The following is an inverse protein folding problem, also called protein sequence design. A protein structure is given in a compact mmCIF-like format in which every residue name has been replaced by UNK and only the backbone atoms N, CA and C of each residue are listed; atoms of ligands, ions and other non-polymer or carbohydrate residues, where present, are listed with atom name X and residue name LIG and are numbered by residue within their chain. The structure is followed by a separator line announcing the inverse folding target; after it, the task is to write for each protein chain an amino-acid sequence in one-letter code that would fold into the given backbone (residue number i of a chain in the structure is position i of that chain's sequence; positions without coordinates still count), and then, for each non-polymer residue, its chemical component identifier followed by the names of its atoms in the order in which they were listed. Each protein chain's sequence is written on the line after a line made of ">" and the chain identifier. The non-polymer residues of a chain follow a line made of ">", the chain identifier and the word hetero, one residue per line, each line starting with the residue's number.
data_IF_020790814082
#
_entry.id   IF_020790814082
#
_cell.length_a   1.000
_cell.length_b   1.000
_cell.length_c   1.000
_cell.angle_alpha   90.00
_cell.angle_beta   90.00
_cell.angle_gamma   90.00
#
_symmetry.space_group_name_H-M   'P 1'
#
loop_
_entity.id
_entity.type
_entity.pdbx_description
1 polymer ?
#
# COMPACT_ATOMS: atom_id res chain seq x y z
N UNK A 1 14.93 31.17 1.24
CA UNK A 1 13.38 30.98 1.76
C UNK A 1 12.11 31.77 1.29
N UNK A 2 12.29 32.88 0.91
CA UNK A 2 11.35 33.38 0.23
C UNK A 2 11.30 32.55 -1.39
N UNK A 3 12.08 32.31 -2.21
CA UNK A 3 11.64 31.80 -3.26
C UNK A 3 10.99 30.02 -3.05
N UNK A 4 10.71 29.89 -1.88
CA UNK A 4 10.59 28.35 -1.38
C UNK A 4 8.94 28.33 -1.01
N UNK A 5 8.63 29.20 -0.24
CA UNK A 5 7.69 30.30 0.22
C UNK A 5 6.57 30.68 -0.82
N UNK A 6 7.37 31.04 -2.05
CA UNK A 6 6.37 31.20 -3.26
C UNK A 6 5.85 29.94 -3.91
N UNK A 7 6.89 29.43 -4.32
CA UNK A 7 6.59 27.78 -5.11
C UNK A 7 5.77 26.78 -4.08
N UNK A 8 5.92 27.22 -2.82
CA UNK A 8 4.65 26.22 -1.77
C UNK A 8 3.50 27.31 -1.96
N UNK A 9 3.37 28.58 -2.26
CA UNK A 9 2.23 29.08 -2.42
C UNK A 9 1.29 28.77 -3.62
N UNK A 10 2.22 29.22 -5.04
CA UNK A 10 1.95 28.49 -6.19
C UNK A 10 1.82 26.98 -5.97
N UNK A 11 2.03 26.12 -5.38
CA UNK A 11 1.38 25.14 -5.20
C UNK A 11 0.12 24.43 -4.69
N UNK A 12 -0.04 25.47 -3.46
CA UNK A 12 -1.43 25.46 -2.72
C UNK A 12 -2.66 26.47 -3.55
N UNK A 13 -1.78 26.95 -4.31
CA UNK A 13 -3.10 27.73 -5.28
C UNK A 13 -3.38 26.76 -6.57
N UNK A 14 -2.73 25.76 -6.94
CA UNK A 14 -2.97 24.68 -7.15
C UNK A 14 -3.86 23.39 -6.10
N UNK A 15 -5.08 24.52 -6.37
CA UNK A 15 -6.13 23.58 -4.86
C UNK A 15 -7.02 22.76 -5.27
N UNK A 16 -7.11 21.83 -4.38
CA UNK A 16 -8.47 20.79 -4.49
C UNK A 16 -7.99 19.16 -5.48
N UNK A 17 -9.04 19.57 -6.00
CA UNK A 17 -10.07 18.24 -7.09
C UNK A 17 -8.54 18.13 -8.77
N UNK A 18 -8.09 19.48 -8.93
CA UNK A 18 -7.09 19.66 -9.71
C UNK A 18 -5.85 18.93 -9.23
N UNK A 19 -5.06 19.60 -8.13
CA UNK A 19 -4.19 18.65 -7.55
C UNK A 19 -4.22 16.80 -7.64
N UNK A 20 -5.65 16.31 -7.17
CA UNK A 20 -5.64 15.23 -7.06
C UNK A 20 -5.81 14.40 -7.95
N UNK A 21 -6.39 15.05 -9.13
CA UNK A 21 -6.26 14.63 -10.43
C UNK A 21 -4.97 14.60 -11.10
N UNK A 22 -4.29 15.34 -10.99
CA UNK A 22 -2.60 15.16 -11.38
C UNK A 22 -1.94 14.32 -10.97
N UNK A 23 -2.01 14.15 -9.26
CA UNK A 23 -1.85 13.13 -8.55
C UNK A 23 -1.75 11.75 -9.22
N UNK A 24 -3.40 11.71 -9.05
CA UNK A 24 -3.62 10.40 -9.91
C UNK A 24 -3.17 10.16 -10.98
N UNK A 25 -3.34 11.07 -11.70
CA UNK A 25 -2.50 10.40 -13.23
C UNK A 25 -1.23 9.93 -13.06
N UNK A 26 -0.66 10.52 -12.61
CA UNK A 26 0.74 10.44 -12.45
C UNK A 26 0.84 9.42 -11.95
N UNK A 27 0.31 9.09 -10.74
CA UNK A 27 0.22 7.67 -10.16
C UNK A 27 -0.21 6.31 -10.92
N UNK A 28 -0.59 7.03 -11.69
CA UNK A 28 -1.43 5.71 -12.71
C UNK A 28 -0.16 5.46 -14.02
N UNK A 29 0.02 6.23 -14.25
CA UNK A 29 1.55 5.96 -15.35
C UNK A 29 2.56 5.19 -14.25
N UNK A 30 2.89 5.91 -13.71
CA UNK A 30 4.13 4.97 -13.10
C UNK A 30 3.68 3.87 -12.32
N UNK A 31 2.52 3.10 -12.39
CA UNK A 31 1.71 2.18 -11.92
C UNK A 31 2.33 0.92 -13.18
N UNK A 32 1.82 1.80 -14.27
CA UNK A 32 1.78 0.92 -15.45
C UNK A 32 2.85 0.62 -16.35
N UNK A 33 3.78 1.74 -15.82
CA UNK A 33 5.26 1.56 -15.95
C UNK A 33 5.83 0.45 -15.21
N UNK A 34 5.31 0.36 -14.23
CA UNK A 34 5.84 -1.17 -13.38
C UNK A 34 5.30 -2.29 -13.57
N UNK A 35 4.06 -2.46 -14.14
CA UNK A 35 3.09 -3.44 -14.15
C UNK A 35 4.11 -3.95 -15.23
N UNK A 36 3.87 -3.29 -16.82
CA UNK A 36 4.67 -3.54 -17.70
C UNK A 36 6.88 -3.84 -17.78
N UNK A 37 7.25 -3.00 -16.79
CA UNK A 37 8.80 -3.44 -16.38
C UNK A 37 9.20 -2.40 -17.44
N UNK A 38 8.59 -1.35 -17.82
CA UNK A 38 9.17 0.11 -19.04
C UNK A 38 10.66 0.57 -18.21
N UNK A 39 10.57 0.56 -17.59
CA UNK A 39 11.95 1.16 -16.31
C UNK A 39 12.68 -0.37 -15.53
N UNK A 40 13.80 -0.02 -16.04
CA UNK A 40 14.74 -1.33 -15.09
C UNK A 40 15.28 -1.12 -13.78
N UNK A 41 14.21 -2.16 -12.37
CA UNK A 41 14.27 -1.79 -11.06
C UNK A 41 15.44 -2.62 -10.95
N UNK A 42 15.99 -1.78 -10.09
CA UNK A 42 17.36 -2.58 -9.14
C UNK A 42 16.88 -2.71 -7.42
N UNK A 43 17.58 -3.98 -7.46
CA UNK A 43 17.49 -4.25 -5.71
C UNK A 43 18.50 -4.45 -5.01
N UNK A 44 19.12 -3.80 -4.29
CA UNK A 44 20.06 -3.47 -3.53
C UNK A 44 19.80 -4.59 -2.22
N UNK A 45 20.73 -5.61 -1.81
CA UNK A 45 20.39 -6.27 -0.63
C UNK A 45 21.81 -5.87 0.00
N UNK A 46 21.39 -5.05 1.12
CA UNK A 46 22.76 -4.87 1.98
C UNK A 46 22.72 -5.90 2.99
N UNK A 47 24.24 -6.60 3.30
CA UNK A 47 24.40 -7.72 4.72
C UNK A 47 25.13 -6.77 5.52
N UNK A 48 24.84 -6.79 6.72
CA UNK A 48 25.58 -6.41 7.52
C UNK A 48 26.89 -7.04 8.48
N UNK A 49 26.43 -8.17 8.33
CA UNK A 49 27.49 -9.26 8.53
C UNK A 49 27.54 -10.83 7.43
N UNK A 50 28.84 -10.74 7.01
CA UNK A 50 28.86 -11.83 6.04
C UNK A 50 28.96 -13.67 6.30
N UNK A 51 27.65 -13.78 7.22
CA UNK A 51 26.96 -14.58 7.53
C UNK A 51 26.16 -15.11 6.60
N UNK A 52 26.11 -16.74 5.95
CA UNK A 52 25.41 -17.26 5.23
C UNK A 52 23.84 -18.11 6.09
N UNK A 53 24.18 -17.94 7.36
CA UNK A 53 23.10 -17.76 8.28
C UNK A 53 21.71 -16.74 8.17
N UNK A 54 22.46 -15.36 8.02
CA UNK A 54 21.29 -14.32 7.42
C UNK A 54 20.88 -14.29 6.74
N UNK A 55 21.33 -14.95 5.33
CA UNK A 55 20.60 -15.30 4.32
C UNK A 55 19.26 -16.16 4.48
N UNK A 56 19.74 -17.15 5.06
CA UNK A 56 18.65 -18.48 5.30
C UNK A 56 17.54 -17.66 5.93
N UNK A 57 17.70 -16.75 7.31
CA UNK A 57 16.51 -16.27 7.92
C UNK A 57 16.30 -14.87 7.44
N UNK A 58 17.04 -14.15 6.29
CA UNK A 58 16.04 -13.27 5.22
C UNK A 58 14.98 -14.40 4.25
N UNK A 59 15.41 -15.15 3.92
CA UNK A 59 14.63 -16.50 3.24
C UNK A 59 13.09 -16.76 3.88
N UNK A 60 13.86 -16.98 4.88
CA UNK A 60 12.49 -17.30 5.83
C UNK A 60 11.56 -16.36 6.33
N UNK A 61 12.16 -15.11 6.51
CA UNK A 61 11.27 -14.22 6.55
C UNK A 61 10.19 -13.89 5.71
N UNK A 62 11.36 -13.11 4.58
CA UNK A 62 10.02 -13.50 2.60
C UNK A 62 9.08 -14.07 2.43
N UNK A 63 9.57 -15.48 2.84
CA UNK A 63 8.25 -16.74 2.87
C UNK A 63 7.25 -16.11 3.81
N UNK A 64 7.47 -16.24 5.03
CA UNK A 64 6.41 -15.51 6.37
C UNK A 64 5.67 -14.00 5.65
N UNK A 65 6.18 -13.01 5.53
CA UNK A 65 6.08 -11.95 5.03
C UNK A 65 5.23 -12.14 3.77
N UNK A 66 5.53 -13.42 2.83
CA UNK A 66 4.76 -13.12 1.43
C UNK A 66 3.32 -13.68 1.74
N UNK A 67 3.27 -14.81 3.32
CA UNK A 67 2.28 -15.57 3.30
C UNK A 67 1.11 -14.26 3.90
N UNK A 68 2.04 -13.49 5.02
CA UNK A 68 1.02 -12.55 5.66
C UNK A 68 0.56 -11.55 4.30
N UNK A 69 1.40 -11.08 3.52
CA UNK A 69 0.48 -10.67 2.38
C UNK A 69 -0.44 -11.16 1.18
N UNK A 70 -0.44 -12.42 1.26
CA UNK A 70 -1.45 -13.22 0.15
C UNK A 70 -2.46 -13.09 1.06
N UNK A 71 -2.38 -13.17 2.68
CA UNK A 71 -3.71 -13.19 3.73
C UNK A 71 -4.14 -12.08 3.44
N UNK A 72 -3.29 -10.82 3.76
CA UNK A 72 -4.38 -9.96 4.21
C UNK A 72 -4.91 -9.32 2.74
N UNK A 73 -3.90 -9.10 1.68
CA UNK A 73 -4.71 -9.17 0.45
C UNK A 73 -5.83 -10.08 0.02
N UNK A 74 -5.90 -11.21 0.38
CA UNK A 74 -7.05 -12.20 0.09
C UNK A 74 -8.36 -11.53 1.08
N UNK A 75 -8.12 -11.12 2.21
CA UNK A 75 -9.14 -10.75 3.45
C UNK A 75 -9.67 -9.55 2.84
N UNK A 76 -8.90 -8.41 2.71
CA UNK A 76 -9.05 -6.82 2.18
C UNK A 76 -10.22 -6.86 1.11
N UNK A 77 -9.71 -7.77 -0.44
CA UNK A 77 -10.01 -7.64 -1.95
C UNK A 77 -11.44 -9.07 -1.20
N UNK A 78 -11.70 -9.58 -0.53
CA UNK A 78 -12.91 -10.06 -0.26
C UNK A 78 -13.82 -9.43 0.52
N UNK A 79 -13.86 -8.57 1.51
CA UNK A 79 -14.63 -7.65 2.56
C UNK A 79 -15.45 -6.69 1.33
N UNK A 80 -14.05 -6.14 0.43
CA UNK A 80 -14.35 -5.06 -0.39
C UNK A 80 -15.29 -5.95 -1.84
N UNK A 81 -15.52 -7.09 -2.29
CA UNK A 81 -16.27 -7.68 -2.90
C UNK A 81 -17.52 -8.01 -2.60
N UNK A 82 -17.59 -7.88 -0.74
CA UNK A 82 -18.70 -8.33 -0.35
C UNK A 82 -19.18 -6.70 -0.29
N UNK A 83 -18.79 -6.24 0.03
CA UNK A 83 -19.43 -4.92 0.16
C UNK A 83 -20.01 -4.13 -1.46
N UNK A 84 -19.27 -4.47 -2.12
CA UNK A 84 -19.95 -4.04 -3.76
C UNK A 84 -20.70 -4.85 -3.92
N UNK A 85 -20.95 -6.18 -3.78
CA UNK A 85 -22.58 -6.90 -3.51
C UNK A 85 -23.13 -6.32 -2.71
N UNK A 86 -23.08 -6.06 -1.23
CA UNK A 86 -23.99 -5.40 -0.47
C UNK A 86 -24.84 -3.56 -0.67
N UNK A 87 -23.94 -3.24 -1.81
CA UNK A 87 -23.71 -1.78 -2.33
C UNK A 87 -24.98 -2.06 -3.12
N UNK A 88 -24.77 -2.68 -3.93
CA UNK A 88 -25.61 -3.16 -5.20
C UNK A 88 -27.12 -3.42 -4.93
N UNK A 89 -27.23 -4.28 -4.16
CA UNK A 89 -28.33 -4.80 -3.26
C UNK A 89 -29.25 -3.38 -2.78
N UNK A 90 -28.63 -2.60 -2.15
CA UNK A 90 -28.79 -0.98 -1.51
C UNK A 90 -29.08 -1.22 -0.14
N UNK A 91 -28.58 -2.44 0.32
CA UNK A 91 -28.17 -2.92 2.17
C UNK A 91 -27.01 -1.28 2.31
N UNK A 92 -25.93 -1.43 1.60
CA UNK A 92 -24.66 -0.55 2.71
C UNK A 92 -24.86 0.52 1.97
N UNK A 93 -24.84 1.29 2.96
CA UNK A 93 -24.50 2.82 2.86
C UNK A 93 -22.97 3.19 2.90
N UNK A 94 -23.14 4.46 2.13
CA UNK A 94 -21.35 4.54 1.90
C UNK A 94 -21.02 5.34 3.21
N UNK A 95 -21.58 5.52 4.23
CA UNK A 95 -20.87 5.86 5.33
C UNK A 95 -20.65 4.32 6.38
N UNK A 96 -21.60 3.47 6.01
CA UNK A 96 -20.99 1.99 6.88
C UNK A 96 -20.26 1.66 6.24
N UNK A 97 -20.00 1.76 4.63
CA UNK A 97 -19.10 0.85 3.80
C UNK A 97 -17.44 1.59 3.90
N UNK A 98 -17.71 3.08 4.16
CA UNK A 98 -16.65 3.59 4.77
C UNK A 98 -16.11 3.14 6.06
N UNK A 99 -16.98 3.31 6.70
CA UNK A 99 -16.49 2.80 8.29
C UNK A 99 -15.92 1.38 8.23
N UNK A 100 -16.55 0.49 7.73
CA UNK A 100 -16.45 -0.84 7.12
C UNK A 100 -15.08 -1.11 6.90
N UNK A 101 -14.59 -0.39 5.69
CA UNK A 101 -13.51 -0.74 5.48
C UNK A 101 -12.06 -0.28 6.30
N UNK A 102 -12.57 0.92 6.66
CA UNK A 102 -11.32 1.36 7.69
C UNK A 102 -11.45 0.28 8.66
N UNK A 103 -12.30 -0.24 9.35
CA UNK A 103 -11.75 -1.31 10.22
C UNK A 103 -11.17 -2.19 9.68
N UNK A 104 -11.08 -3.24 8.52
CA UNK A 104 -10.80 -3.63 7.66
C UNK A 104 -9.44 -3.26 7.75
N UNK A 105 -9.13 -2.08 7.13
CA UNK A 105 -7.75 -1.75 6.96
C UNK A 105 -7.15 -1.77 8.79
N UNK A 106 -7.71 -1.37 9.39
CA UNK A 106 -6.83 -1.26 10.90
C UNK A 106 -6.38 -2.99 11.59
N UNK A 107 -7.40 -4.11 10.83
CA UNK A 107 -7.20 -5.38 11.28
C UNK A 107 -5.93 -5.87 10.56
N UNK A 108 -5.65 -5.57 9.00
CA UNK A 108 -4.65 -5.75 8.31
C UNK A 108 -3.26 -4.96 8.96
N UNK A 109 -3.42 -3.67 9.18
CA UNK A 109 -2.10 -3.35 9.84
C UNK A 109 -1.96 -4.34 10.87
N UNK A 110 -2.73 -4.86 12.15
CA UNK A 110 -2.05 -5.30 13.45
C UNK A 110 -1.62 -6.44 12.51
N UNK A 111 -2.67 -7.58 11.74
CA UNK A 111 -1.63 -8.63 11.36
C UNK A 111 -0.22 -8.67 10.60
N UNK A 112 0.03 -7.54 9.79
CA UNK A 112 1.06 -6.75 9.69
C UNK A 112 2.43 -6.79 10.37
N UNK A 113 1.59 -5.85 11.42
CA UNK A 113 2.34 -5.34 12.94
C UNK A 113 3.02 -6.35 13.66
N UNK A 114 2.11 -7.62 14.01
CA UNK A 114 2.23 -9.43 14.70
C UNK A 114 3.68 -9.54 13.75
N UNK A 115 3.84 -9.58 12.68
CA UNK A 115 5.27 -10.32 11.64
C UNK A 115 6.42 -9.23 12.19
N UNK A 116 6.38 -8.41 12.76
CA UNK A 116 7.69 -7.79 13.32
C UNK A 116 8.01 -8.60 14.35
N UNK A 117 7.34 -9.52 15.28
CA UNK A 117 7.50 -9.89 16.55
C UNK A 117 7.80 -11.49 16.17
N UNK A 118 7.69 -11.88 14.45
CA UNK A 118 8.52 -12.94 14.29
C UNK A 118 10.04 -13.18 14.38
N UNK A 119 10.56 -14.47 14.93
CA UNK A 119 11.80 -14.49 15.37
C UNK A 119 11.72 -15.98 14.81
N UNK A 120 12.73 -16.39 14.31
CA UNK A 120 12.87 -18.08 13.34
C UNK A 120 14.19 -18.50 14.50
#
# INVERSE_FOLDING_TARGET
>A
MKSLMKKLEDFLEIGGTKKDITFLVISGIALICSIFKLVPTKIDIALVEDKVEELLHLFALSKKMMTTIKLNLTFSLTLNFIAIILAITGILHPVVGALVHNAGSVMVIINSALLLKWKK
#
